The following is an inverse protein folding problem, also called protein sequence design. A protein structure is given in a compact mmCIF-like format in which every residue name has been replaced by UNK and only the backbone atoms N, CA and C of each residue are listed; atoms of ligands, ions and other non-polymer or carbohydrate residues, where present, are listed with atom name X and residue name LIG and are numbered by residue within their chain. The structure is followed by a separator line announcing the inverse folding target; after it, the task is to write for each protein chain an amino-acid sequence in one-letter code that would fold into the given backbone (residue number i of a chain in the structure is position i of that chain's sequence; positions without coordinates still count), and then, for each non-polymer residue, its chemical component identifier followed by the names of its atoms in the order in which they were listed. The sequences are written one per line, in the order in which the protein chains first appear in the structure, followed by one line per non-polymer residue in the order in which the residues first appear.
data_IF_679094861204
#
_entry.id   IF_679094861204
#
_cell.length_a   1.000
_cell.length_b   1.000
_cell.length_c   1.000
_cell.angle_alpha   90.00
_cell.angle_beta   90.00
_cell.angle_gamma   90.00
#
_symmetry.space_group_name_H-M   'P 1'
#
loop_
_entity.id
_entity.type
_entity.pdbx_description
1 polymer ?
#
# COMPACT_ATOMS: atom_id res chain seq x y z
N UNK A 1 -33.46 -6.78 0.74
CA UNK A 1 -31.80 -6.09 1.63
C UNK A 1 -30.62 -7.03 1.65
N UNK A 2 -30.60 -7.78 1.94
CA UNK A 2 -29.13 -8.89 1.73
C UNK A 2 -28.36 -8.80 0.40
N UNK A 3 -29.59 -8.52 -0.40
CA UNK A 3 -28.81 -8.87 -2.21
C UNK A 3 -28.13 -7.32 -2.31
N UNK A 4 -28.88 -6.47 -1.78
CA UNK A 4 -28.22 -5.16 -2.29
C UNK A 4 -26.61 -5.09 -1.62
N UNK A 5 -26.85 -5.35 0.05
CA UNK A 5 -25.46 -5.66 0.36
C UNK A 5 -24.71 -6.37 0.07
N UNK A 6 -24.53 -7.44 -0.12
CA UNK A 6 -23.86 -8.74 -1.10
C UNK A 6 -23.29 -7.66 -2.73
N UNK A 7 -24.17 -7.06 -2.99
CA UNK A 7 -23.80 -6.47 -4.32
C UNK A 7 -22.79 -5.32 -4.15
N UNK A 8 -23.23 -4.05 -3.10
CA UNK A 8 -22.26 -3.20 -3.00
C UNK A 8 -20.47 -3.89 -2.35
N UNK A 9 -20.73 -4.93 -1.41
CA UNK A 9 -19.67 -5.80 -1.06
C UNK A 9 -18.95 -6.47 -1.92
N UNK A 10 -19.21 -7.11 -3.31
CA UNK A 10 -18.48 -7.09 -4.78
C UNK A 10 -18.38 -6.09 -4.91
N UNK A 11 -18.73 -4.76 -5.38
CA UNK A 11 -18.62 -3.75 -5.80
C UNK A 11 -16.74 -3.19 -5.21
N UNK A 12 -17.33 -3.32 -3.98
CA UNK A 12 -16.20 -2.14 -2.96
C UNK A 12 -15.11 -3.01 -3.40
N UNK A 13 -14.90 -4.72 -2.86
CA UNK A 13 -14.26 -5.50 -3.12
C UNK A 13 -13.16 -5.17 -4.45
N UNK A 14 -14.18 -5.62 -5.68
CA UNK A 14 -14.13 -5.09 -6.57
C UNK A 14 -12.79 -3.54 -7.23
N UNK A 15 -13.39 -2.74 -6.69
CA UNK A 15 -12.47 -1.59 -6.50
C UNK A 15 -11.46 -1.21 -6.00
N UNK A 16 -11.36 -1.94 -4.48
CA UNK A 16 -10.27 -2.11 -3.72
C UNK A 16 -9.46 -2.69 -4.12
N UNK A 17 -9.57 -4.46 -5.45
CA UNK A 17 -8.60 -4.72 -5.99
C UNK A 17 -7.90 -3.99 -6.97
N UNK A 18 -8.92 -3.41 -7.74
CA UNK A 18 -8.20 -2.30 -8.95
C UNK A 18 -7.16 -0.93 -7.77
N UNK A 19 -7.96 -0.23 -6.76
CA UNK A 19 -6.90 0.72 -6.51
C UNK A 19 -5.91 -0.17 -6.04
N UNK A 20 -5.40 -1.34 -5.43
CA UNK A 20 -3.99 -1.84 -4.74
C UNK A 20 -2.92 -1.72 -5.52
N UNK A 21 -3.57 -2.92 -6.93
CA UNK A 21 -3.72 -2.86 -8.35
C UNK A 21 -2.47 -1.03 -8.78
N UNK A 22 -3.07 -0.55 -8.89
CA UNK A 22 -2.77 0.84 -9.55
C UNK A 22 -1.94 1.38 -8.82
N UNK A 23 -1.81 1.22 -7.13
CA UNK A 23 -0.71 1.52 -6.07
C UNK A 23 0.81 1.06 -6.38
N UNK A 24 0.07 -0.39 -6.77
CA UNK A 24 1.80 -1.23 -6.93
C UNK A 24 2.24 -0.84 -8.16
N UNK A 25 1.64 -0.24 -9.05
CA UNK A 25 2.16 0.03 -10.50
C UNK A 25 2.86 1.40 -10.29
N UNK A 26 2.23 2.41 -9.80
CA UNK A 26 2.70 3.47 -9.07
C UNK A 26 4.06 3.24 -8.85
N UNK A 27 4.26 2.67 -7.74
CA UNK A 27 5.03 2.34 -6.78
C UNK A 27 6.45 1.55 -7.77
N UNK A 28 5.95 0.76 -8.75
CA UNK A 28 7.05 -0.30 -9.53
C UNK A 28 7.53 1.12 -10.57
N UNK A 29 7.07 1.99 -11.03
CA UNK A 29 7.34 2.91 -11.87
C UNK A 29 8.36 4.13 -11.32
N UNK A 30 7.69 4.41 -10.11
CA UNK A 30 8.31 4.83 -9.35
C UNK A 30 9.84 4.22 -8.83
N UNK A 31 9.79 3.22 -9.30
CA UNK A 31 11.58 2.39 -8.90
C UNK A 31 12.09 2.42 -9.84
N UNK A 32 11.66 2.34 -11.13
CA UNK A 32 12.47 2.11 -12.60
C UNK A 32 12.75 3.63 -13.04
N UNK A 33 12.11 4.63 -12.96
CA UNK A 33 11.99 5.81 -13.61
C UNK A 33 12.40 7.06 -12.70
N UNK A 34 12.37 6.82 -11.42
CA UNK A 34 12.78 7.55 -10.74
C UNK A 34 11.49 8.65 -10.02
N UNK A 35 12.27 10.09 -9.61
CA UNK A 35 11.29 10.92 -9.31
C UNK A 35 11.14 11.77 -10.55
N UNK A 36 9.78 11.99 -11.00
CA UNK A 36 9.58 12.94 -11.89
C UNK A 36 8.16 14.06 -11.55
N UNK A 37 8.65 15.29 -12.05
CA UNK A 37 8.00 16.26 -11.20
C UNK A 37 6.51 16.23 -11.66
N UNK A 38 5.88 15.57 -12.52
CA UNK A 38 4.78 15.02 -12.59
C UNK A 38 4.20 13.56 -12.71
N UNK A 39 4.64 12.83 -11.70
CA UNK A 39 4.20 11.57 -10.86
C UNK A 39 4.30 11.46 -9.47
N UNK A 40 2.42 11.01 -9.42
CA UNK A 40 2.23 11.17 -7.75
C UNK A 40 3.69 10.62 -7.03
N UNK A 41 3.99 10.72 -6.01
CA UNK A 41 5.08 10.13 -5.21
C UNK A 41 4.31 9.36 -4.02
N UNK A 42 4.12 8.18 -4.66
CA UNK A 42 3.31 7.09 -3.65
C UNK A 42 4.38 6.41 -2.83
N UNK A 43 5.67 6.57 -2.74
CA UNK A 43 6.35 6.00 -1.87
C UNK A 43 6.21 7.42 -0.78
N UNK A 44 5.99 8.62 -0.94
CA UNK A 44 6.17 9.52 -0.02
C UNK A 44 5.39 9.50 0.82
N UNK A 45 3.96 9.29 0.28
CA UNK A 45 2.49 9.13 0.61
C UNK A 45 2.31 8.30 1.29
N UNK A 46 3.06 6.95 0.86
CA UNK A 46 3.03 6.08 2.02
C UNK A 46 3.74 5.62 3.19
N UNK A 47 4.75 6.82 2.83
CA UNK A 47 5.65 7.16 4.44
C UNK A 47 5.01 7.95 5.42
N UNK A 48 4.14 8.88 4.71
CA UNK A 48 2.90 9.66 5.61
C UNK A 48 2.36 9.31 6.17
N UNK A 49 1.20 8.13 5.65
CA UNK A 49 0.98 6.90 6.55
C UNK A 49 1.32 6.00 7.44
N UNK A 50 2.51 5.79 7.18
CA UNK A 50 3.57 5.20 8.15
C UNK A 50 3.40 6.28 9.52
N UNK A 51 4.19 7.09 9.14
CA UNK A 51 4.60 8.50 10.04
C UNK A 51 3.39 8.71 11.27
N UNK A 52 2.28 8.31 10.42
CA UNK A 52 1.06 9.08 10.80
C UNK A 52 0.41 8.00 11.96
N UNK A 53 1.01 6.46 11.81
CA UNK A 53 -0.06 5.37 12.40
C UNK A 53 1.21 4.88 13.48
N UNK A 54 2.94 5.08 13.23
CA UNK A 54 3.72 4.55 14.09
C UNK A 54 3.91 5.27 15.07
N UNK A 55 4.08 7.43 14.76
CA UNK A 55 4.98 8.40 14.88
C UNK A 55 5.84 8.94 14.02
N UNK A 56 6.03 10.25 14.08
CA UNK A 56 7.39 10.68 13.81
C UNK A 56 9.01 10.25 13.95
N UNK A 57 9.09 9.83 13.27
CA UNK A 57 10.50 8.93 12.95
C UNK A 57 10.63 7.62 12.54
N UNK A 58 8.97 7.14 12.14
CA UNK A 58 9.15 5.75 11.93
C UNK A 58 9.65 5.88 10.34
N UNK A 59 10.02 4.55 10.11
CA UNK A 59 10.42 4.36 8.51
C UNK A 59 10.26 3.37 7.94
N UNK A 60 9.49 3.65 6.54
CA UNK A 60 8.31 2.78 6.14
C UNK A 60 9.60 1.22 5.28
N UNK A 61 11.43 1.79 6.19
CA UNK A 61 12.07 0.56 5.59
C UNK A 61 12.10 -0.19 6.25
N UNK A 62 12.02 0.34 7.75
CA UNK A 62 11.76 -0.12 9.26
C UNK A 62 10.94 -1.42 9.26
N UNK A 63 9.72 -0.47 8.73
CA UNK A 63 8.37 -1.56 8.69
C UNK A 63 8.05 -2.37 8.09
N UNK A 64 8.99 -2.51 6.38
CA UNK A 64 9.90 -3.29 5.72
C UNK A 64 10.12 -4.53 6.43
N UNK A 65 11.45 -4.01 6.93
CA UNK A 65 11.77 -5.02 7.32
C UNK A 65 11.87 -6.07 8.46
N UNK A 66 10.75 -5.38 9.46
CA UNK A 66 9.40 -6.15 10.22
C UNK A 66 8.98 -7.28 9.86
N UNK A 67 8.68 -6.62 8.67
CA UNK A 67 7.64 -7.48 8.32
C UNK A 67 8.16 -8.59 7.04
N UNK A 68 9.25 -8.46 6.66
CA UNK A 68 10.01 -9.75 6.14
C UNK A 68 10.83 -10.39 7.17
N UNK A 69 10.98 -10.08 8.72
CA UNK A 69 11.61 -10.95 9.90
C UNK A 69 10.47 -11.61 9.97
N UNK A 70 9.07 -10.72 10.42
CA UNK A 70 7.86 -11.70 10.61
C UNK A 70 7.43 -12.75 9.87
N UNK A 71 7.77 -12.62 8.35
CA UNK A 71 7.27 -13.61 7.25
C UNK A 71 8.26 -14.61 7.36
N UNK A 72 9.51 -14.13 7.41
CA UNK A 72 10.17 -15.37 7.68
C UNK A 72 10.38 -16.07 9.23
N UNK A 73 10.00 -15.43 10.09
CA UNK A 73 9.86 -16.35 11.13
C UNK A 73 8.43 -17.27 10.81
N UNK A 74 7.53 -16.49 10.35
CA UNK A 74 6.02 -17.09 10.45
C UNK A 74 6.19 -18.55 9.24
N UNK A 75 7.18 -18.15 8.55
CA UNK A 75 7.26 -19.96 8.06
C UNK A 75 7.76 -20.93 8.58
N UNK A 76 6.95 -21.77 9.41
CA UNK A 76 6.97 -22.75 10.33
C UNK A 76 5.41 -23.50 9.72
#
# INVERSE_FOLDING_TARGET
MEAYAKQLKDIIGGLTGILIAAIGLFVVVRVIFGLQDDTPDVIANLQGIVDGFVGSGASLAGLITLLIILAIFGRK
#
